data_IF_860524584920
#
_entry.id   IF_860524584920
#
_cell.length_a   1.000
_cell.length_b   1.000
_cell.length_c   1.000
_cell.angle_alpha   90.00
_cell.angle_beta   90.00
_cell.angle_gamma   90.00
#
_symmetry.space_group_name_H-M   'P 1'
#
loop_
_entity.id
_entity.type
_entity.pdbx_description
1 polymer ?
#
# COMPACT_ATOMS: atom_id res chain seq x y z
N UNK A 1 6.23 -9.81 4.25
CA UNK A 1 5.43 -9.47 3.17
C UNK A 1 4.03 -9.82 3.26
N UNK A 2 3.82 -11.10 3.18
CA UNK A 2 3.09 -11.67 2.87
C UNK A 2 1.62 -11.56 3.75
N UNK A 3 2.16 -11.31 5.26
CA UNK A 3 0.87 -10.90 6.29
C UNK A 3 1.07 -9.50 5.79
N UNK A 4 1.30 -8.64 5.21
CA UNK A 4 0.75 -7.09 5.02
C UNK A 4 -0.21 -6.93 3.64
N UNK A 5 0.28 -8.00 2.90
CA UNK A 5 -0.63 -7.89 2.10
C UNK A 5 -2.09 -8.73 2.22
N UNK A 6 -1.95 -9.12 3.24
CA UNK A 6 -3.57 -9.95 3.42
C UNK A 6 -4.05 -8.68 4.28
N UNK A 7 -3.37 -8.29 5.32
CA UNK A 7 -3.88 -7.16 5.91
C UNK A 7 -4.13 -5.98 5.15
N UNK A 8 -3.98 -5.60 4.38
CA UNK A 8 -4.12 -4.51 3.44
C UNK A 8 -5.27 -4.86 2.52
N UNK A 9 -5.42 -6.03 1.98
CA UNK A 9 -6.70 -6.61 1.65
C UNK A 9 -7.97 -6.55 2.07
N UNK A 10 -8.00 -7.12 3.35
CA UNK A 10 -8.83 -7.16 5.01
C UNK A 10 -9.28 -5.62 4.83
N UNK A 11 -8.29 -4.79 5.12
CA UNK A 11 -8.41 -3.19 4.84
C UNK A 11 -9.68 -2.48 3.81
N UNK A 12 -8.63 -2.92 2.70
CA UNK A 12 -9.45 -2.49 1.04
C UNK A 12 -11.08 -3.30 1.36
N UNK A 13 -11.29 -4.32 1.85
CA UNK A 13 -12.21 -4.80 1.77
C UNK A 13 -13.33 -4.07 2.70
N UNK A 14 -13.04 -3.52 3.82
CA UNK A 14 -13.34 -3.29 5.29
C UNK A 14 -13.73 -1.60 4.56
N UNK A 15 -13.30 -0.77 3.63
CA UNK A 15 -13.55 0.39 3.10
C UNK A 15 -14.43 0.22 2.42
N UNK A 16 -15.01 -0.84 1.86
CA UNK A 16 -16.03 -0.85 0.58
C UNK A 16 -17.04 -1.11 1.58
N UNK A 17 -17.47 -1.43 3.07
CA UNK A 17 -18.58 -1.44 3.47
C UNK A 17 -18.74 0.30 4.27
N UNK A 18 -17.65 1.01 3.90
CA UNK A 18 -17.86 2.70 4.38
C UNK A 18 -17.84 3.28 3.68
N UNK A 19 -18.81 3.39 2.29
CA UNK A 19 -18.86 4.02 1.15
C UNK A 19 -19.51 5.27 1.55
N UNK A 20 -20.27 5.76 2.23
CA UNK A 20 -20.86 6.51 2.48
C UNK A 20 -19.95 7.60 3.65
N UNK A 21 -19.16 7.16 4.09
CA UNK A 21 -17.98 7.61 4.61
C UNK A 21 -16.96 8.27 4.14
N UNK A 22 -16.06 9.39 4.45
CA UNK A 22 -15.45 10.64 4.26
C UNK A 22 -14.35 9.47 4.04
N UNK A 23 -13.40 9.86 2.33
CA UNK A 23 -12.00 9.27 2.69
C UNK A 23 -11.05 9.66 3.43
N UNK A 24 -11.14 10.85 4.04
CA UNK A 24 -10.58 11.82 5.41
C UNK A 24 -10.67 10.91 6.49
N UNK A 25 -11.92 10.88 6.92
CA UNK A 25 -12.27 9.79 7.80
C UNK A 25 -11.80 8.33 7.87
N UNK A 26 -11.77 7.93 7.15
CA UNK A 26 -11.19 6.71 6.83
C UNK A 26 -9.59 6.91 7.52
N UNK A 27 -8.87 7.71 6.66
CA UNK A 27 -7.58 7.85 6.95
C UNK A 27 -7.84 8.37 7.98
N UNK A 28 -8.63 9.00 9.03
CA UNK A 28 -7.95 9.38 10.25
C UNK A 28 -8.42 8.04 11.14
N UNK A 29 -9.76 7.20 11.50
CA UNK A 29 -9.70 5.94 11.94
C UNK A 29 -8.84 4.86 11.85
N UNK A 30 -8.58 4.93 10.36
CA UNK A 30 -7.55 3.92 10.59
C UNK A 30 -6.04 4.10 10.93
N UNK A 31 -5.38 5.33 10.60
CA UNK A 31 -4.46 5.74 11.46
C UNK A 31 -4.15 6.00 13.22
N UNK A 32 -5.43 6.52 13.53
CA UNK A 32 -5.59 6.67 14.68
C UNK A 32 -5.76 5.41 15.56
N UNK A 33 -7.03 4.46 15.00
CA UNK A 33 -6.08 3.24 15.44
C UNK A 33 -5.49 2.04 15.54
N UNK A 34 -4.91 2.52 14.40
CA UNK A 34 -3.08 2.08 14.22
C UNK A 34 -2.13 2.86 15.14
N UNK A 35 -2.29 4.18 15.52
CA UNK A 35 -1.46 4.77 16.66
C UNK A 35 -1.71 4.45 17.63
N UNK A 36 -3.05 3.71 18.22
CA UNK A 36 -2.87 3.36 19.78
C UNK A 36 -2.31 1.70 19.64
N UNK A 37 -2.14 0.86 18.81
CA UNK A 37 -1.36 -0.48 18.75
C UNK A 37 0.07 -0.16 18.74
N UNK A 38 0.56 1.11 18.45
CA UNK A 38 2.00 1.68 17.60
C UNK A 38 2.57 2.12 19.37
N UNK A 39 1.98 3.14 19.51
CA UNK A 39 2.32 3.71 20.70
C UNK A 39 2.23 2.70 22.12
N UNK A 40 0.98 2.05 22.56
CA UNK A 40 1.10 0.80 23.30
C UNK A 40 2.25 0.02 23.15
N UNK A 41 2.57 -0.58 21.93
CA UNK A 41 3.89 -1.51 21.83
C UNK A 41 5.17 -0.98 22.28
N UNK A 42 5.07 0.63 21.71
CA UNK A 42 6.29 1.15 22.20
C UNK A 42 6.83 1.55 23.35
N UNK A 43 5.60 1.90 24.38
CA UNK A 43 5.63 2.22 25.86
C UNK A 43 5.73 0.65 25.99
N UNK A 44 5.22 -0.53 26.14
CA UNK A 44 5.41 -1.79 26.39
C UNK A 44 6.94 -2.07 26.83
N UNK A 45 7.54 -1.86 25.56
CA UNK A 45 8.37 -2.63 25.44
C UNK A 45 9.71 -1.43 25.93
N UNK A 46 9.66 -0.40 26.23
CA UNK A 46 10.34 0.80 26.37
C UNK A 46 11.46 1.01 25.11
N UNK A 47 11.03 1.19 24.13
CA UNK A 47 11.52 1.68 23.17
C UNK A 47 11.37 3.00 22.73
N UNK A 48 12.41 3.85 22.72
CA UNK A 48 12.10 5.41 22.30
C UNK A 48 11.19 5.52 20.95
N UNK A 49 10.14 6.85 21.72
CA UNK A 49 9.27 7.52 20.36
C UNK A 49 9.70 7.51 19.65
N UNK A 50 10.68 8.60 19.83
CA UNK A 50 11.73 9.39 19.05
C UNK A 50 12.66 8.61 18.56
N UNK A 51 12.79 8.42 16.92
CA UNK A 51 13.79 7.89 16.62
C UNK A 51 14.98 8.33 16.29
N UNK A 52 16.08 8.10 15.89
CA UNK A 52 17.32 8.73 15.31
C UNK A 52 17.81 9.49 14.42
N UNK A 53 17.05 9.50 12.92
CA UNK A 53 17.12 9.40 11.79
C UNK A 53 15.94 10.26 11.52
N UNK A 54 15.25 11.62 12.40
CA UNK A 54 13.84 12.05 12.20
C UNK A 54 13.82 12.62 10.95
N UNK A 55 14.99 12.92 10.25
CA UNK A 55 14.62 13.64 8.64
C UNK A 55 14.18 12.77 8.11
N UNK A 56 14.82 11.70 7.89
CA UNK A 56 14.10 10.03 7.00
C UNK A 56 12.79 10.08 7.70
N UNK A 57 12.57 9.65 8.78
CA UNK A 57 11.26 9.69 9.35
C UNK A 57 10.40 10.14 9.01
N UNK A 58 10.51 11.92 9.07
CA UNK A 58 9.11 12.92 8.83
C UNK A 58 9.07 12.86 7.19
N UNK A 59 9.92 12.60 6.51
CA UNK A 59 10.18 12.43 4.99
C UNK A 59 9.06 11.03 4.72
N UNK A 60 9.36 10.19 5.54
CA UNK A 60 8.63 8.97 5.27
C UNK A 60 7.29 9.19 5.98
N UNK A 61 7.09 10.06 6.63
CA UNK A 61 6.01 10.08 7.31
C UNK A 61 4.70 11.15 6.56
N UNK A 62 5.44 12.17 5.73
CA UNK A 62 4.53 12.85 4.64
C UNK A 62 4.38 12.53 3.77
N UNK A 63 5.57 11.79 2.62
CA UNK A 63 5.14 11.35 1.77
C UNK A 63 4.43 10.02 1.49
N UNK A 64 4.39 9.26 2.87
CA UNK A 64 3.04 7.87 3.15
C UNK A 64 2.16 8.43 3.21
N UNK A 65 1.81 9.61 4.00
CA UNK A 65 0.48 10.01 4.54
C UNK A 65 -0.17 10.82 3.31
N UNK A 66 0.65 11.69 2.31
CA UNK A 66 0.21 12.48 1.13
C UNK A 66 -0.27 10.92 0.08
N UNK A 67 0.62 10.52 -0.34
CA UNK A 67 0.30 8.99 -0.53
C UNK A 67 -1.18 8.63 -0.58
N UNK A 68 -1.39 7.86 0.59
CA UNK A 68 -2.08 7.59 1.16
C UNK A 68 -3.79 8.21 1.20
N UNK A 69 -3.92 9.97 1.11
CA UNK A 69 -4.69 10.84 1.01
C UNK A 69 -4.91 10.60 -0.38
N UNK A 70 -3.90 11.03 -1.37
CA UNK A 70 -4.61 10.80 -2.98
C UNK A 70 -5.26 9.22 -3.22
N UNK A 71 -4.72 8.27 -2.67
CA UNK A 71 -5.32 7.03 -3.01
C UNK A 71 -6.87 7.02 -2.34
N UNK A 72 -7.01 7.63 -1.32
CA UNK A 72 -8.28 7.30 -0.98
C UNK A 72 -9.47 8.22 -1.47
N UNK A 73 -8.48 9.34 -2.05
CA UNK A 73 -9.45 10.44 -2.92
C UNK A 73 -10.12 10.07 -3.95
N UNK A 74 -8.57 9.36 -4.92
CA UNK A 74 -9.08 8.74 -6.05
C UNK A 74 -10.42 7.54 -6.32
N UNK A 75 -10.47 6.81 -4.96
CA UNK A 75 -11.71 6.13 -4.61
C UNK A 75 -13.23 6.71 -5.19
N UNK A 76 -13.11 8.17 -4.91
CA UNK A 76 -14.32 8.82 -4.94
C UNK A 76 -14.65 9.13 -6.69
N UNK A 77 -13.60 8.89 -7.55
CA UNK A 77 -13.85 9.03 -9.04
C UNK A 77 -13.85 7.65 -9.96
N UNK A 78 -12.93 6.52 -8.94
CA UNK A 78 -12.92 5.48 -9.43
C UNK A 78 -13.23 3.73 -8.30
N UNK A 79 -13.92 3.09 -9.08
CA UNK A 79 -14.13 2.06 -8.09
C UNK A 79 -12.75 1.37 -7.41
N UNK A 80 -13.37 1.06 -6.36
CA UNK A 80 -12.06 0.51 -4.95
C UNK A 80 -10.91 -0.78 -6.12
N UNK A 81 -11.61 -1.74 -6.72
CA UNK A 81 -10.73 -2.50 -7.35
C UNK A 81 -9.92 -1.63 -8.80
N UNK A 82 -10.33 -0.63 -9.29
CA UNK A 82 -9.65 -0.18 -10.41
C UNK A 82 -8.72 0.75 -9.54
N UNK A 83 -8.96 1.60 -8.16
CA UNK A 83 -7.89 2.41 -7.60
C UNK A 83 -6.65 1.26 -7.29
N UNK A 84 -7.50 0.15 -6.55
CA UNK A 84 -6.28 -0.65 -5.98
C UNK A 84 -5.34 -1.26 -7.09
N UNK A 85 -6.13 -1.54 -8.09
CA UNK A 85 -5.35 -2.21 -9.25
C UNK A 85 -4.29 -1.17 -9.97
N UNK A 86 -4.64 0.01 -10.02
CA UNK A 86 -3.77 1.33 -10.10
C UNK A 86 -2.64 1.52 -9.43
N UNK A 87 -3.05 1.58 -8.25
CA UNK A 87 -1.85 1.61 -7.31
C UNK A 87 -0.58 0.45 -7.37
N UNK A 88 -0.74 -0.74 -8.01
CA UNK A 88 0.13 -1.69 -8.06
C UNK A 88 1.31 -1.24 -9.32
N UNK A 89 1.18 -0.23 -9.79
CA UNK A 89 2.52 0.30 -10.71
C UNK A 89 3.25 1.02 -9.59
N UNK A 90 3.15 1.09 -8.06
CA UNK A 90 4.17 1.43 -7.21
C UNK A 90 5.31 0.44 -7.31
N UNK A 91 5.56 -0.97 -7.15
CA UNK A 91 6.43 -1.66 -6.86
C UNK A 91 7.74 -1.20 -8.44
N UNK A 92 6.85 -0.66 -9.43
CA UNK A 92 7.58 -0.03 -10.60
C UNK A 92 8.34 1.24 -10.77
N UNK A 93 7.84 1.98 -9.57
CA UNK A 93 8.69 3.27 -9.63
C UNK A 93 9.20 2.94 -8.48
N UNK A 94 9.21 2.01 -7.32
CA UNK A 94 10.25 1.56 -6.56
C UNK A 94 11.53 1.30 -7.18
N UNK A 95 10.98 -0.03 -8.33
CA UNK A 95 12.85 -0.60 -8.51
C UNK A 95 13.18 0.89 -9.23
N UNK A 96 12.84 1.87 -10.24
CA UNK A 96 13.25 2.80 -10.36
C UNK A 96 14.02 3.78 -9.51
N UNK A 97 13.14 4.22 -8.45
CA UNK A 97 13.53 5.21 -7.44
C UNK A 97 14.91 4.22 -6.73
N UNK A 98 15.17 2.76 -6.88
CA UNK A 98 16.02 2.20 -6.07
C UNK A 98 17.12 2.01 -7.03
N UNK A 99 16.97 2.18 -8.05
CA UNK A 99 18.25 2.71 -9.06
C UNK A 99 19.02 3.69 -8.73
N UNK A 100 18.13 4.95 -8.86
CA UNK A 100 18.95 6.10 -8.28
C UNK A 100 19.20 6.59 -7.38
N UNK A 101 18.43 6.04 -6.26
CA UNK A 101 18.56 6.18 -4.62
C UNK A 101 18.95 5.52 -3.98
N UNK A 102 19.79 4.16 -4.34
CA UNK A 102 20.15 3.03 -4.07
C UNK A 102 20.93 2.70 -4.40
N UNK A 103 20.98 3.10 -5.44
CA UNK A 103 22.47 2.63 -6.69
C UNK A 103 21.81 1.14 -6.74
N UNK A 104 20.75 0.60 -6.66
CA UNK A 104 20.06 -0.80 -6.83
C UNK A 104 20.43 -1.33 -8.40
N UNK A 105 21.05 -2.58 -8.10
CA UNK A 105 21.39 -2.95 -9.62
C UNK A 105 20.11 -3.72 -10.69
N UNK A 106 19.26 -3.45 -11.62
CA UNK A 106 18.25 -4.22 -11.99
C UNK A 106 18.70 -4.53 -13.24
N UNK A 107 18.72 -6.16 -13.65
CA UNK A 107 19.01 -6.71 -14.72
C UNK A 107 18.12 -6.41 -15.76
N UNK A 108 18.28 -6.65 -17.08
CA UNK A 108 17.61 -5.74 -18.04
C UNK A 108 16.14 -7.09 -18.39
N UNK A 109 16.71 -7.96 -17.99
CA UNK A 109 15.56 -8.76 -17.75
C UNK A 109 13.89 -8.65 -16.61
N UNK A 110 14.81 -8.17 -15.60
CA UNK A 110 13.48 -7.70 -14.14
C UNK A 110 12.78 -6.65 -15.02
N UNK A 111 13.07 -6.25 -16.04
CA UNK A 111 12.30 -5.23 -16.77
C UNK A 111 10.98 -5.76 -17.52
N UNK A 112 11.52 -6.35 -18.34
CA UNK A 112 10.46 -7.47 -18.64
C UNK A 112 9.67 -8.13 -17.72
N UNK A 113 9.79 -8.38 -16.46
CA UNK A 113 8.98 -9.16 -15.64
C UNK A 113 8.07 -8.00 -15.11
N UNK A 114 8.59 -7.09 -14.85
CA UNK A 114 7.90 -5.71 -14.24
C UNK A 114 6.78 -5.48 -15.35
N UNK A 115 7.49 -5.18 -16.76
CA UNK A 115 6.28 -5.18 -17.58
C UNK A 115 5.21 -6.63 -17.78
N UNK A 116 5.59 -7.28 -17.86
CA UNK A 116 4.53 -8.71 -17.85
C UNK A 116 3.58 -8.51 -16.50
N UNK A 117 4.22 -8.31 -15.52
CA UNK A 117 3.14 -8.20 -14.16
C UNK A 117 2.17 -6.87 -14.48
N UNK A 118 2.79 -5.54 -14.77
CA UNK A 118 2.16 -4.59 -15.28
C UNK A 118 1.08 -4.58 -16.32
N UNK A 119 1.29 -5.33 -17.56
CA UNK A 119 0.36 -5.90 -18.61
C UNK A 119 -0.55 -6.54 -17.77
N UNK A 120 -0.25 -7.15 -16.82
CA UNK A 120 -1.42 -8.21 -15.55
C UNK A 120 -2.45 -7.30 -15.45
N UNK A 121 -1.79 -6.32 -14.99
CA UNK A 121 -2.84 -5.05 -13.96
C UNK A 121 -3.75 -5.04 -15.04
N UNK A 122 -3.60 -4.29 -16.18
CA UNK A 122 -4.37 -3.64 -17.17
C UNK A 122 -5.38 -4.61 -18.15
N UNK A 123 -5.14 -5.98 -17.82
CA UNK A 123 -5.70 -6.90 -18.40
C UNK A 123 -7.03 -7.14 -17.36
N UNK A 124 -6.49 -7.35 -16.05
CA UNK A 124 -7.12 -7.87 -14.77
C UNK A 124 -8.52 -6.82 -14.92
N UNK A 125 -8.09 -5.48 -15.34
CA UNK A 125 -8.55 -3.92 -15.29
C UNK A 125 -10.26 -4.53 -16.42
N UNK A 126 -10.03 -4.77 -17.30
CA UNK A 126 -10.68 -4.70 -18.68
C UNK A 126 -10.34 -3.10 -19.22
N UNK A 127 -10.69 -3.02 -20.66
CA UNK A 127 -10.54 -1.75 -21.32
C UNK A 127 -11.85 -0.88 -20.53
N UNK A 128 -11.48 -0.60 -19.83
CA UNK A 128 -13.25 0.34 -18.83
C UNK A 128 -12.61 1.57 -19.80
N UNK A 129 -13.46 1.75 -20.94
CA UNK A 129 -13.33 3.02 -21.64
C UNK A 129 -13.84 4.49 -20.51
N UNK A 130 -13.89 4.66 -19.31
CA UNK A 130 -14.95 5.48 -18.83
C UNK A 130 -14.21 5.41 -17.38
N UNK A 131 -12.71 5.53 -17.61
CA UNK A 131 -12.02 5.85 -16.60
C UNK A 131 -11.73 7.31 -16.28
N UNK A 132 -12.24 8.08 -15.22
CA UNK A 132 -12.35 9.12 -14.53
C UNK A 132 -10.54 9.71 -14.73
N UNK A 133 -10.88 10.71 -15.29
CA UNK A 133 -9.30 11.48 -15.65
C UNK A 133 -8.51 11.82 -13.96
N UNK A 134 -9.50 12.41 -13.23
CA UNK A 134 -8.86 12.86 -12.22
C UNK A 134 -8.58 11.91 -11.16
N UNK A 135 -9.38 10.57 -11.13
CA UNK A 135 -8.94 9.97 -10.36
C UNK A 135 -7.66 8.83 -11.09
N UNK A 136 -7.43 9.14 -12.31
CA UNK A 136 -6.87 8.46 -12.34
C UNK A 136 -5.14 9.38 -11.98
N UNK A 137 -5.11 10.24 -12.16
CA UNK A 137 -4.39 11.22 -11.99
C UNK A 137 -3.91 11.17 -10.65
N UNK A 138 -4.93 10.98 -9.70
CA UNK A 138 -4.40 10.64 -7.97
C UNK A 138 -4.17 9.74 -7.64
N UNK A 139 -4.44 8.53 -8.16
CA UNK A 139 -3.73 7.32 -7.77
C UNK A 139 -2.76 7.08 -8.24
N UNK A 140 -2.66 7.75 -9.92
CA UNK A 140 -1.01 7.39 -10.26
C UNK A 140 0.34 8.11 -9.99
N UNK A 141 -0.16 9.66 -8.94
CA UNK A 141 0.38 10.35 -8.29
C UNK A 141 0.87 9.90 -6.80
N UNK A 142 -0.40 9.31 -5.98
CA UNK A 142 -0.30 7.98 -4.93
C UNK A 142 0.34 7.23 -5.47
N UNK A 143 0.75 6.33 -6.51
CA UNK A 143 1.66 4.97 -6.62
C UNK A 143 3.40 5.22 -7.03
N UNK A 144 3.36 6.96 -7.27
CA UNK A 144 4.78 7.01 -7.60
C UNK A 144 5.13 7.40 -5.62
N UNK A 145 4.38 8.22 -5.42
CA UNK A 145 4.73 8.78 -3.86
C UNK A 145 4.89 7.49 -2.77
N UNK A 146 4.21 6.12 -3.50
CA UNK A 146 3.95 5.00 -2.61
C UNK A 146 5.30 3.97 -2.75
N UNK A 147 5.79 4.28 -4.76
CA UNK A 147 7.01 3.84 -4.64
C UNK A 147 8.34 4.39 -3.59
N UNK A 148 7.84 5.90 -3.50
CA UNK A 148 9.38 6.32 -3.00
C UNK A 148 9.34 6.10 -1.48
N UNK A 149 7.90 6.13 -0.97
CA UNK A 149 7.91 5.62 0.61
C UNK A 149 8.54 3.99 0.74
N UNK A 150 8.71 3.25 -0.22
CA UNK A 150 9.43 1.69 -0.11
C UNK A 150 11.00 2.30 -0.21
N UNK A 151 11.37 2.89 -0.84
CA UNK A 151 12.45 3.38 -0.85
C UNK A 151 13.31 4.09 0.92
N UNK A 152 12.89 4.92 0.73
CA UNK A 152 12.84 5.95 2.45
C UNK A 152 12.97 4.37 2.89
N UNK A 153 11.98 3.71 3.21
CA UNK A 153 11.90 2.50 4.14
C UNK A 153 13.32 1.40 4.07
N UNK A 154 13.27 1.46 2.59
CA UNK A 154 14.86 0.58 2.69
C UNK A 154 16.03 1.35 2.93
N UNK A 155 16.12 2.39 2.69
CA UNK A 155 17.41 3.55 2.95
C UNK A 155 17.11 3.65 4.88
N UNK A 156 16.20 3.58 5.13
CA UNK A 156 16.01 3.48 6.92
C UNK A 156 16.58 2.37 7.32
N UNK A 157 16.63 1.22 6.65
CA UNK A 157 17.01 -0.16 6.68
C UNK A 157 16.58 -0.22 8.30
N UNK A 158 17.80 -0.97 8.89
CA UNK A 158 17.07 -1.70 10.28
C UNK A 158 18.16 -0.17 11.66
N UNK A 159 18.34 0.91 11.21
CA UNK A 159 18.70 1.55 11.81
C UNK A 159 17.57 2.52 12.85
N UNK A 160 16.64 2.12 12.29
CA UNK A 160 15.23 2.26 13.43
C UNK A 160 14.43 1.16 13.69
N UNK A 161 13.57 1.23 14.38
CA UNK A 161 12.98 0.07 15.06
C UNK A 161 11.59 0.03 13.65
N UNK A 162 11.04 -0.63 13.89
CA UNK A 162 9.86 -0.99 12.55
C UNK A 162 8.76 -0.08 13.04
N UNK A 163 8.61 -0.49 14.42
CA UNK A 163 7.29 0.48 14.83
C UNK A 163 7.73 2.27 14.96
N UNK A 164 9.01 2.10 15.10
CA UNK A 164 9.06 4.02 15.61
C UNK A 164 8.55 3.93 13.79
N UNK A 165 9.01 3.92 12.58
CA UNK A 165 8.82 4.12 11.47
C UNK A 165 7.74 4.37 11.42
N UNK A 166 6.91 3.04 11.66
CA UNK A 166 5.07 3.08 11.47
C UNK A 166 4.49 4.27 12.02
N UNK A 167 4.88 4.49 14.08
CA UNK A 167 4.55 5.60 14.57
C UNK A 167 4.40 7.06 14.10
N UNK A 168 5.56 7.47 13.37
CA UNK A 168 5.69 8.69 12.55
C UNK A 168 4.52 8.95 11.67
N UNK A 169 4.41 7.93 10.80
CA UNK A 169 3.52 7.76 10.19
C UNK A 169 2.29 8.14 10.10
N UNK A 170 1.84 7.33 11.45
CA UNK A 170 0.26 7.14 11.94
C UNK A 170 0.19 8.21 12.36
N UNK A 171 1.15 9.28 13.40
CA UNK A 171 0.55 10.71 14.23
C UNK A 171 0.28 11.20 12.88
N UNK A 172 1.60 11.48 11.72
CA UNK A 172 1.21 12.51 10.69
C UNK A 172 0.22 12.27 10.00
N UNK A 173 -0.88 11.26 9.52
CA UNK A 173 -1.70 10.59 9.47
C UNK A 173 -2.90 10.95 10.06
N UNK A 174 -3.15 10.60 11.14
CA UNK A 174 -3.89 11.33 12.36
C UNK A 174 -3.90 12.70 12.46
N UNK A 175 -3.18 13.24 12.19
CA UNK A 175 -3.73 14.92 12.37
C UNK A 175 -4.21 15.88 11.33
N UNK A 176 -3.21 15.21 10.02
CA UNK A 176 -3.65 15.68 8.05
C UNK A 176 -5.11 14.90 8.53
N UNK A 177 -5.59 13.51 8.86
CA UNK A 177 -6.91 13.47 8.63
C UNK A 177 -7.65 13.59 9.34
N UNK A 178 -7.14 13.74 10.77
CA UNK A 178 -8.16 14.25 11.41
C UNK A 178 -8.74 15.92 10.89
N UNK A 179 -7.58 16.71 10.63
CA UNK A 179 -7.96 18.07 10.47
C UNK A 179 -8.76 17.96 8.99
N UNK A 180 -8.52 17.67 7.94
CA UNK A 180 -9.23 17.36 6.67
C UNK A 180 -10.47 16.49 6.98
N UNK A 181 -10.84 16.25 7.92
CA UNK A 181 -12.36 15.36 8.37
C UNK A 181 -13.00 16.65 9.20
N UNK A 182 -12.48 17.59 9.60
CA UNK A 182 -13.34 18.03 10.38
C UNK A 182 -14.75 19.03 9.16
N UNK A 183 -14.15 19.68 7.88
CA UNK A 183 -15.13 19.91 7.16
C UNK A 183 -15.86 19.14 6.44
N UNK A 184 -15.75 17.74 6.44
CA UNK A 184 -15.90 16.55 5.29
C UNK A 184 -16.67 15.55 6.68
N UNK A 185 -17.45 15.73 7.72
CA UNK A 185 -17.42 15.10 8.66
C UNK A 185 -18.63 14.42 8.39
N UNK A 186 -18.83 12.74 8.20
CA UNK A 186 -20.12 12.39 8.28
C UNK A 186 -20.53 11.37 9.33
N UNK A 187 -21.37 11.61 9.75
CA UNK A 187 -21.99 11.17 11.22
C UNK A 187 -21.84 9.28 11.10
N UNK A 188 -21.04 8.44 11.43
CA UNK A 188 -20.88 6.62 10.99
C UNK A 188 -22.54 6.16 11.76
N UNK A 189 -23.00 5.77 10.84
CA UNK A 189 -23.90 4.75 11.76
C UNK A 189 -23.65 3.79 12.49
N UNK A 190 -24.73 3.31 13.40
CA UNK A 190 -24.44 1.86 14.18
C UNK A 190 -23.57 1.02 13.66
N UNK A 191 -23.74 0.58 12.58
CA UNK A 191 -22.89 -0.76 11.85
C UNK A 191 -21.93 -0.08 11.13
N UNK A 192 -21.45 0.85 11.09
CA UNK A 192 -20.08 1.56 10.64
C UNK A 192 -19.02 1.14 11.93
N UNK A 193 -19.74 1.32 12.74
CA UNK A 193 -18.33 1.50 13.83
C UNK A 193 -17.35 0.63 14.21
N UNK A 194 -17.93 -0.76 13.67
CA UNK A 194 -16.71 -1.88 14.11
C UNK A 194 -16.31 -1.89 12.76
N UNK A 195 -16.24 -1.45 11.50
CA UNK A 195 -15.50 -1.52 10.63
C UNK A 195 -14.95 -0.27 10.86
N UNK A 196 -15.18 0.71 11.01
CA UNK A 196 -14.12 1.90 11.48
C UNK A 196 -13.15 1.67 12.83
N UNK A 197 -13.23 0.50 13.53
CA UNK A 197 -11.90 0.18 14.19
C UNK A 197 -11.41 -0.68 14.26
N UNK A 198 -11.59 -1.69 13.28
CA UNK A 198 -11.09 -2.57 12.46
C UNK A 198 -10.04 -2.33 11.83
N UNK A 199 -9.92 -0.82 10.90
CA UNK A 199 -9.53 -0.71 10.01
C UNK A 199 -8.31 -0.46 10.41
N UNK A 200 -8.14 0.39 12.08
CA UNK A 200 -7.34 0.20 12.54
C UNK A 200 -6.22 -0.41 13.02
N UNK A 201 -6.85 -1.60 13.10
CA UNK A 201 -6.16 -3.28 13.38
C UNK A 201 -5.36 -3.77 11.74
N UNK A 202 -5.73 -3.50 10.79
CA UNK A 202 -5.43 -3.82 9.86
C UNK A 202 -4.64 -2.98 8.84
N UNK A 203 -4.65 -1.76 9.40
CA UNK A 203 -3.95 -0.78 9.33
C UNK A 203 -2.52 -0.74 10.01
N UNK A 204 -2.22 -0.88 11.34
CA UNK A 204 -1.06 -1.73 12.32
C UNK A 204 -0.15 -2.91 11.63
N UNK A 205 -1.15 -3.90 11.13
CA UNK A 205 -0.18 -5.08 10.54
C UNK A 205 0.19 -4.92 9.44
N UNK A 206 -0.56 -3.86 8.60
CA UNK A 206 0.13 -4.19 7.30
C UNK A 206 0.98 -3.15 7.11
N UNK A 207 1.05 -1.97 7.90
CA UNK A 207 2.27 -1.30 8.14
C UNK A 207 3.55 -1.84 8.67
N UNK A 208 3.36 -2.41 9.73
CA UNK A 208 4.37 -3.22 10.63
C UNK A 208 5.30 -4.35 9.78
N UNK A 209 4.18 -5.10 8.73
CA UNK A 209 4.70 -6.10 8.33
C UNK A 209 5.63 -5.38 6.88
N UNK A 210 4.98 -4.31 6.28
CA UNK A 210 5.50 -3.89 5.30
C UNK A 210 6.70 -3.42 5.22
N UNK A 211 7.12 -2.43 6.81
CA UNK A 211 8.06 -1.95 6.66
C UNK A 211 9.10 -2.62 7.54
N UNK A 212 8.41 -3.99 7.94
CA UNK A 212 9.84 -5.20 8.40
C UNK A 212 10.32 -5.61 6.93
N UNK A 213 9.51 -5.85 5.81
CA UNK A 213 10.40 -6.56 4.78
C UNK A 213 10.71 -5.59 4.01
N UNK A 214 10.80 -4.63 3.99
CA UNK A 214 11.74 -3.49 3.31
C UNK A 214 12.67 -3.10 4.21
N UNK A 215 12.84 -3.28 5.57
CA UNK A 215 14.31 -2.83 6.14
C UNK A 215 15.28 -4.47 5.93
N UNK A 216 14.66 -5.41 5.52
CA UNK A 216 15.39 -6.59 5.35
C UNK A 216 16.10 -7.09 4.40
N UNK A 217 15.27 -6.51 3.10
CA UNK A 217 15.57 -6.84 1.80
C UNK A 217 15.70 -5.65 0.91
N UNK A 218 16.04 -5.84 -0.31
CA UNK A 218 16.15 -4.92 -1.27
C UNK A 218 14.73 -4.57 -1.76
N UNK A 219 14.47 -2.75 -2.14
CA UNK A 219 12.90 -3.00 -2.65
C UNK A 219 12.67 -3.64 -3.65
N UNK A 220 13.43 -3.44 -4.67
CA UNK A 220 13.71 -4.58 -6.25
C UNK A 220 12.73 -5.96 -5.59
N UNK A 221 13.20 -6.20 -4.67
CA UNK A 221 12.62 -7.88 -4.62
C UNK A 221 11.07 -7.75 -3.46
N UNK A 222 11.18 -6.99 -2.37
CA UNK A 222 9.83 -6.97 -1.98
C UNK A 222 8.72 -6.28 -2.21
N UNK A 223 8.94 -4.85 -3.42
CA UNK A 223 8.07 -4.33 -3.74
C UNK A 223 6.86 -5.18 -4.53
N UNK A 224 7.53 -6.11 -6.02
CA UNK A 224 6.57 -6.97 -6.21
C UNK A 224 5.71 -8.12 -5.53
N UNK A 225 6.07 -8.31 -4.45
CA UNK A 225 5.05 -9.73 -3.68
C UNK A 225 3.93 -8.61 -3.65
N UNK A 226 4.16 -7.42 -3.32
CA UNK A 226 2.89 -7.02 -3.24
C UNK A 226 1.86 -7.19 -3.86
N UNK A 227 1.98 -7.33 -5.11
CA UNK A 227 0.92 -8.16 -5.89
C UNK A 227 0.05 -9.42 -5.59
N UNK A 228 0.79 -9.62 -4.61
CA UNK A 228 -0.03 -11.20 -4.24
C UNK A 228 -1.58 -10.46 -3.40
N UNK A 229 -1.08 -9.25 -3.33
CA UNK A 229 -2.63 -8.54 -2.13
C UNK A 229 -3.67 -8.61 -3.71
N UNK A 230 -3.57 -8.87 -4.84
CA UNK A 230 -4.79 -8.97 -5.83
C UNK A 230 -5.44 -10.00 -5.50
N UNK A 231 -4.49 -11.07 -5.34
CA UNK A 231 -5.56 -12.60 -5.16
C UNK A 231 -6.14 -12.59 -3.91
N UNK A 232 -5.75 -12.05 -2.72
CA UNK A 232 -6.61 -11.74 -1.82
C UNK A 232 -7.88 -11.08 -1.83
N UNK A 233 -7.96 -9.68 -2.91
CA UNK A 233 -8.65 -8.78 -3.39
C UNK A 233 -9.69 -9.49 -3.86
N UNK A 234 -9.11 -10.13 -4.84
CA UNK A 234 -10.05 -10.66 -5.98
C UNK A 234 -10.96 -11.94 -5.38
N UNK A 235 -10.14 -12.80 -4.05
CA UNK A 235 -11.23 -13.18 -3.20
C UNK A 235 -12.11 -13.06 -2.50
N UNK A 236 -11.62 -12.30 -1.98
CA UNK A 236 -12.64 -10.96 -1.39
C UNK A 236 -14.13 -10.49 -2.07
N UNK A 237 -13.70 -9.80 -3.16
CA UNK A 237 -14.32 -9.22 -4.54
C UNK A 237 -15.74 -10.47 -4.78
N UNK A 238 -15.21 -11.69 -4.93
CA UNK A 238 -16.01 -12.95 -5.04
C UNK A 238 -16.69 -13.21 -3.92
N UNK A 239 -15.95 -13.04 -3.05
CA UNK A 239 -16.60 -14.17 -1.72
C UNK A 239 -17.52 -13.33 -0.69
N UNK A 240 -17.36 -11.93 -0.42
CA UNK A 240 -17.82 -10.53 0.20
C UNK A 240 -19.05 -9.75 -0.84
N UNK A 241 -18.34 -9.49 -1.90
CA UNK A 241 -19.49 -8.61 -2.84
C UNK A 241 -19.92 -9.30 -3.92
N UNK A 242 -20.29 -10.66 -4.19
CA UNK A 242 -20.46 -11.33 -5.64
C UNK A 242 -20.50 -10.99 -7.07
N UNK A 243 -18.83 -9.88 -6.92
CA UNK A 243 -18.21 -9.44 -8.01
C UNK A 243 -17.82 -10.61 -8.97
N UNK A 244 -18.05 -10.90 -10.50
CA UNK A 244 -18.02 -11.68 -11.50
C UNK A 244 -16.66 -11.13 -11.61
N UNK A 245 -15.78 -12.36 -11.92
CA UNK A 245 -14.27 -12.05 -12.64
C UNK A 245 -14.65 -12.84 -13.80
N UNK A 246 -14.31 -12.26 -14.91
CA UNK A 246 -14.48 -12.78 -16.09
C UNK A 246 -12.78 -13.62 -17.01
N UNK A 247 -12.89 -14.27 -18.00
CA UNK A 247 -11.71 -14.97 -18.33
C UNK A 247 -10.26 -14.18 -18.30
N UNK A 248 -10.69 -12.55 -18.52
CA UNK A 248 -9.65 -11.85 -19.08
C UNK A 248 -8.63 -11.76 -17.59
N UNK A 249 -10.37 -11.47 -16.90
CA UNK A 249 -9.46 -11.49 -14.97
C UNK A 249 -8.73 -12.02 -14.60
N UNK A 250 -9.09 -13.59 -14.73
CA UNK A 250 -7.85 -14.74 -14.30
C UNK A 250 -6.70 -14.52 -14.99
N UNK A 251 -6.63 -14.10 -16.60
CA UNK A 251 -5.56 -14.06 -17.54
C UNK A 251 -4.88 -12.81 -16.57
N UNK A 252 -4.81 -11.99 -16.07
CA UNK A 252 -4.84 -11.14 -15.96
C UNK A 252 -3.67 -11.23 -14.20
N UNK A 253 -4.48 -12.09 -13.80
CA UNK A 253 -4.11 -12.26 -12.25
C UNK A 253 -3.31 -13.52 -12.40
N UNK A 254 -2.88 -14.28 -13.29
CA UNK A 254 -1.77 -15.31 -14.09
C UNK A 254 -0.35 -14.48 -14.38
N UNK A 255 -0.86 -13.25 -15.30
CA UNK A 255 0.02 -12.58 -16.26
C UNK A 255 0.81 -12.15 -14.37
N UNK A 256 0.60 -11.85 -13.48
CA UNK A 256 0.75 -10.72 -12.59
C UNK A 256 1.68 -12.00 -11.59
N UNK A 257 1.05 -13.32 -11.32
CA UNK A 257 1.83 -13.86 -10.57
C UNK A 257 2.86 -14.30 -11.09
N UNK A 258 3.01 -14.70 -12.81
CA UNK A 258 4.25 -15.37 -13.08
C UNK A 258 5.32 -14.02 -13.13
N UNK A 259 4.50 -13.18 -13.37
CA UNK A 259 5.82 -12.29 -13.62
C UNK A 259 6.18 -11.75 -12.32
N UNK A 260 5.79 -11.70 -11.46
CA UNK A 260 6.17 -11.91 -9.99
C UNK A 260 7.37 -12.85 -9.69
N UNK A 261 6.78 -14.25 -10.11
CA UNK A 261 7.89 -15.51 -9.44
C UNK A 261 8.56 -15.34 -10.48
N UNK A 262 8.35 -15.10 -11.78
CA UNK A 262 9.85 -14.86 -12.68
C UNK A 262 10.99 -14.14 -12.61
N UNK A 263 10.76 -12.69 -11.26
CA UNK A 263 11.57 -11.88 -11.21
C UNK A 263 12.02 -12.24 -9.61
N UNK A 264 11.35 -12.90 -9.24
CA UNK A 264 12.13 -13.34 -8.10
C UNK A 264 12.84 -14.55 -7.86
N UNK A 265 12.53 -15.99 -9.14
CA UNK A 265 13.06 -16.75 -9.17
C UNK A 265 14.63 -16.30 -10.30
N UNK A 266 14.52 -15.58 -10.89
CA UNK A 266 15.66 -14.71 -11.92
C UNK A 266 16.61 -14.40 -11.10
N UNK A 267 16.29 -13.51 -9.61
CA UNK A 267 17.38 -12.90 -8.92
C UNK A 267 17.74 -13.76 -8.16
N UNK A 268 17.35 -14.98 -8.00
CA UNK A 268 17.52 -15.86 -6.84
C UNK A 268 18.35 -16.72 -7.37
N UNK A 269 18.49 -17.32 -9.19
CA UNK A 269 19.28 -17.94 -8.98
C UNK A 269 20.57 -16.62 -9.93
N UNK A 270 20.35 -15.59 -10.26
CA UNK A 270 21.57 -15.32 -11.02
C UNK A 270 21.72 -14.34 -10.33
N UNK A 271 22.25 -14.25 -8.77
CA UNK A 271 23.29 -13.19 -7.96
C UNK A 271 24.30 -13.18 -8.70
N UNK A 272 24.48 -11.89 -9.01
CA UNK A 272 26.20 -11.74 -9.02
C UNK A 272 26.84 -12.61 -9.81
N UNK A 273 26.29 -12.21 -11.55
CA UNK A 273 27.45 -12.03 -12.65
C UNK A 273 27.74 -10.77 -12.67
#
# INVERSE_FOLDING_TARGET
MLISTFAFACMNATVKFLDDISSYQIVFFRSFGSLFFTFGFLLKNNIPIIGNNNKLLILRAVVGTTSMLLFFMSVKYLSIGTAVSLRYVAPVFAAIFGIFLLKEKVKRLQWLFFIISLMGVFVLKGFDNQLDTTGLILVMLASILSGLVYIIISKIGKSEHPIVIVNYFMVFATILGGVLSVNNWVAPKGNEWPFLMVLGVFGYFGQVYMTKAFQIASANIIAPIKYVEVIYTATFGIFLFNEIYTFYSFLGIALIIGGLTLNIWYKSNFKDS
#
